data_IF_467276894002
#
_entry.id   IF_467276894002
#
_cell.length_a   1.000
_cell.length_b   1.000
_cell.length_c   1.000
_cell.angle_alpha   90.00
_cell.angle_beta   90.00
_cell.angle_gamma   90.00
#
_symmetry.space_group_name_H-M   'P 1'
#
loop_
_entity.id
_entity.type
_entity.pdbx_description
1 polymer ?
#
# COMPACT_ATOMS: atom_id res chain seq x y z
N UNK A 1 -11.94 -26.28 -7.07
CA UNK A 1 -11.26 -25.09 -7.64
C UNK A 1 -9.87 -25.64 -8.35
N UNK A 2 -9.35 -24.92 -9.13
CA UNK A 2 -8.02 -25.52 -10.14
C UNK A 2 -7.40 -24.27 -10.06
N UNK A 3 -5.74 -24.69 -9.61
CA UNK A 3 -4.89 -23.84 -9.42
C UNK A 3 -3.86 -23.49 -10.85
N UNK A 4 -3.47 -22.72 -10.92
CA UNK A 4 -2.65 -22.23 -12.12
C UNK A 4 -1.75 -21.58 -12.18
N UNK A 5 -0.43 -21.81 -12.63
CA UNK A 5 0.58 -20.86 -12.38
C UNK A 5 0.70 -19.73 -13.94
N UNK A 6 0.76 -18.63 -14.05
CA UNK A 6 0.57 -18.01 -14.97
C UNK A 6 1.52 -16.80 -15.17
N UNK A 7 3.11 -17.64 -16.32
CA UNK A 7 4.52 -16.37 -16.00
C UNK A 7 4.38 -16.75 -18.02
N UNK A 8 3.28 -16.94 -18.94
CA UNK A 8 3.41 -16.17 -20.33
C UNK A 8 2.20 -15.33 -20.80
N UNK A 9 2.66 -14.40 -21.38
CA UNK A 9 2.09 -13.84 -21.91
C UNK A 9 0.69 -14.20 -22.63
N UNK A 10 0.49 -15.25 -23.31
CA UNK A 10 -0.17 -16.14 -23.62
C UNK A 10 -1.00 -16.69 -22.83
N UNK A 11 -0.83 -17.56 -21.81
CA UNK A 11 -1.55 -17.54 -20.94
C UNK A 11 -2.61 -16.39 -19.95
N UNK A 12 -1.89 -15.38 -19.39
CA UNK A 12 -2.19 -14.39 -18.91
C UNK A 12 -3.59 -14.06 -20.11
N UNK A 13 -3.42 -13.67 -21.10
CA UNK A 13 -4.55 -12.45 -21.96
C UNK A 13 -5.64 -14.00 -21.98
N UNK A 14 -4.99 -15.19 -22.62
CA UNK A 14 -6.22 -16.08 -22.51
C UNK A 14 -7.00 -16.52 -21.26
N UNK A 15 -6.64 -16.32 -20.26
CA UNK A 15 -7.33 -16.64 -18.69
C UNK A 15 -8.20 -15.15 -18.61
N UNK A 16 -7.48 -14.14 -18.93
CA UNK A 16 -8.34 -12.82 -18.81
C UNK A 16 -9.51 -12.27 -19.25
N UNK A 17 -9.41 -12.47 -20.90
CA UNK A 17 -10.42 -12.83 -21.88
C UNK A 17 -11.42 -13.64 -21.57
N UNK A 18 -11.21 -14.81 -20.99
CA UNK A 18 -12.04 -16.11 -20.51
C UNK A 18 -13.40 -15.63 -19.50
N UNK A 19 -11.93 -14.93 -18.67
CA UNK A 19 -12.60 -14.38 -17.29
C UNK A 19 -13.73 -13.32 -17.78
N UNK A 20 -13.34 -12.29 -18.48
CA UNK A 20 -13.78 -10.83 -18.61
C UNK A 20 -16.08 -10.84 -18.64
N UNK A 21 -16.07 -11.79 -19.31
CA UNK A 21 -17.72 -12.03 -19.56
C UNK A 21 -18.75 -12.93 -18.60
N UNK A 22 -17.67 -13.40 -18.09
CA UNK A 22 -18.30 -14.90 -17.29
C UNK A 22 -18.54 -14.71 -15.81
N UNK A 23 -17.42 -13.96 -15.26
CA UNK A 23 -17.75 -13.23 -13.66
C UNK A 23 -18.14 -12.07 -13.08
N UNK A 24 -18.97 -12.20 -12.41
CA UNK A 24 -19.22 -11.06 -11.60
C UNK A 24 -18.78 -10.70 -10.24
N UNK A 25 -17.60 -11.70 -9.90
CA UNK A 25 -16.74 -11.17 -8.38
C UNK A 25 -15.47 -11.91 -9.00
N UNK A 26 -14.46 -11.58 -8.48
CA UNK A 26 -13.34 -12.19 -8.74
C UNK A 26 -12.04 -11.72 -7.10
N UNK A 27 -11.90 -12.79 -6.65
CA UNK A 27 -11.53 -12.84 -5.31
C UNK A 27 -9.66 -12.00 -5.80
N UNK A 28 -9.51 -11.31 -5.42
CA UNK A 28 -7.68 -10.71 -5.63
C UNK A 28 -6.37 -10.65 -4.29
N UNK A 29 -5.65 -11.04 -4.41
CA UNK A 29 -4.57 -10.67 -3.59
C UNK A 29 -3.25 -10.08 -3.90
N UNK A 30 -2.34 -9.42 -3.43
CA UNK A 30 -1.15 -9.81 -3.98
C UNK A 30 0.59 -9.99 -2.96
N UNK A 31 1.82 -10.31 -3.26
CA UNK A 31 2.48 -10.54 -2.70
C UNK A 31 3.69 -9.18 -3.02
N UNK A 32 4.47 -8.79 -2.06
CA UNK A 32 5.23 -7.29 -2.51
C UNK A 32 6.11 -7.06 -1.67
N UNK A 33 7.09 -6.70 -1.99
CA UNK A 33 8.33 -6.41 -1.03
C UNK A 33 8.64 -4.92 -1.01
N UNK A 34 8.95 -4.31 0.34
CA UNK A 34 8.90 -2.87 0.54
C UNK A 34 10.23 -2.60 1.39
N UNK A 35 11.36 -3.67 1.35
CA UNK A 35 12.37 -3.57 2.16
C UNK A 35 13.14 -2.69 1.90
N UNK A 36 13.88 -2.47 0.80
CA UNK A 36 15.01 -1.63 -0.14
C UNK A 36 14.77 -0.46 -0.57
N UNK A 37 13.37 -0.41 -0.94
CA UNK A 37 12.46 0.46 -1.96
C UNK A 37 11.51 1.51 -0.90
N UNK A 38 11.26 2.42 -1.56
CA UNK A 38 10.24 3.61 -1.42
C UNK A 38 8.47 2.67 -1.61
N UNK A 39 8.67 2.50 -2.92
CA UNK A 39 7.48 1.42 -3.95
C UNK A 39 7.60 0.37 -3.30
N UNK A 40 6.61 0.07 -2.95
CA UNK A 40 6.40 -1.80 -2.77
C UNK A 40 6.62 -2.20 -3.87
N UNK A 41 7.38 -3.42 -4.80
CA UNK A 41 7.72 -4.15 -5.70
C UNK A 41 7.00 -5.03 -5.99
N UNK A 42 5.92 -5.25 -6.43
CA UNK A 42 5.07 -6.52 -6.62
C UNK A 42 5.35 -7.74 -7.50
N UNK A 43 5.60 -8.70 -6.69
CA UNK A 43 6.08 -10.00 -6.59
C UNK A 43 4.91 -10.96 -7.49
N UNK A 44 3.70 -10.90 -6.85
CA UNK A 44 2.85 -12.12 -7.14
C UNK A 44 1.40 -11.03 -7.35
N UNK A 45 0.42 -11.73 -8.19
CA UNK A 45 -0.90 -11.30 -8.12
C UNK A 45 -1.70 -12.77 -8.16
N UNK A 46 -2.65 -12.69 -6.97
CA UNK A 46 -3.25 -13.99 -7.20
C UNK A 46 -4.82 -13.68 -7.50
N UNK A 47 -5.26 -14.51 -8.24
CA UNK A 47 -6.77 -13.97 -8.33
C UNK A 47 -7.36 -15.61 -8.17
N UNK A 48 -8.89 -14.96 -7.79
CA UNK A 48 -9.70 -16.45 -7.96
C UNK A 48 -11.20 -16.10 -8.57
N UNK A 49 -11.79 -16.73 -9.06
CA UNK A 49 -13.10 -16.99 -9.62
C UNK A 49 -13.75 -17.84 -8.75
N UNK A 50 -15.07 -18.44 -8.85
CA UNK A 50 -15.97 -19.73 -8.40
C UNK A 50 -14.78 -21.10 -8.61
N UNK A 51 -14.10 -21.17 -9.49
CA UNK A 51 -13.82 -22.37 -10.36
C UNK A 51 -12.58 -22.98 -10.58
N UNK A 52 -11.35 -21.21 -10.32
CA UNK A 52 -10.31 -21.39 -10.64
C UNK A 52 -9.78 -20.26 -9.95
N UNK A 53 -8.50 -20.96 -9.18
CA UNK A 53 -7.39 -20.10 -8.60
C UNK A 53 -6.08 -19.48 -9.77
N UNK A 54 -5.83 -18.72 -9.69
CA UNK A 54 -4.36 -18.12 -10.58
C UNK A 54 -3.33 -17.29 -9.81
N UNK A 55 -1.82 -17.90 -9.96
CA UNK A 55 -0.82 -16.94 -9.33
C UNK A 55 -0.46 -16.48 -10.48
N UNK A 56 -0.01 -14.95 -11.06
CA UNK A 56 0.37 -14.64 -12.30
C UNK A 56 1.51 -13.98 -11.65
N UNK A 57 2.72 -14.04 -12.12
CA UNK A 57 3.99 -13.71 -12.18
C UNK A 57 4.27 -12.15 -12.93
N UNK A 58 3.99 -10.80 -12.22
CA UNK A 58 4.75 -10.19 -12.80
C UNK A 58 6.00 -9.60 -13.13
N UNK A 59 7.06 -10.50 -12.16
CA UNK A 59 8.52 -10.28 -12.95
C UNK A 59 8.86 -11.12 -14.77
N UNK A 60 8.04 -12.09 -14.55
CA UNK A 60 7.91 -12.34 -15.88
C UNK A 60 7.39 -12.24 -17.34
N UNK A 61 6.67 -11.60 -16.97
CA UNK A 61 5.80 -10.70 -18.09
C UNK A 61 5.62 -9.02 -18.54
N UNK A 62 5.03 -8.62 -19.40
CA UNK A 62 5.77 -7.09 -19.31
C UNK A 62 4.11 -6.47 -20.14
N UNK A 63 3.69 -7.07 -20.58
CA UNK A 63 1.73 -6.40 -20.96
C UNK A 63 0.82 -7.03 -20.17
N UNK A 64 0.58 -6.30 -19.39
CA UNK A 64 -0.95 -6.20 -18.33
C UNK A 64 -2.07 -5.75 -18.81
N UNK A 65 -2.27 -5.50 -19.80
CA UNK A 65 -3.39 -4.53 -20.96
C UNK A 65 -4.76 -5.68 -20.37
N UNK A 66 -4.42 -6.84 -20.80
CA UNK A 66 -6.10 -8.09 -20.16
C UNK A 66 -6.60 -7.88 -18.90
N UNK A 67 -5.22 -7.93 -18.24
CA UNK A 67 -5.54 -8.18 -16.73
C UNK A 67 -5.57 -6.71 -16.05
N UNK A 68 -5.48 -5.69 -16.86
CA UNK A 68 -5.86 -4.28 -16.26
C UNK A 68 -7.40 -3.82 -16.71
N UNK A 69 -7.43 -4.56 -17.85
CA UNK A 69 -9.31 -4.56 -18.49
C UNK A 69 -10.40 -5.20 -17.53
N UNK A 70 -9.80 -6.46 -16.83
CA UNK A 70 -10.77 -7.49 -16.31
C UNK A 70 -10.46 -6.78 -14.34
N UNK A 71 -9.44 -6.09 -14.50
CA UNK A 71 -9.47 -5.20 -12.76
C UNK A 71 -10.18 -3.97 -12.82
N UNK A 72 -10.64 -3.37 -14.27
CA UNK A 72 -11.17 -2.48 -14.10
C UNK A 72 -13.06 -2.63 -14.64
N UNK A 73 -13.12 -3.79 -14.94
CA UNK A 73 -14.42 -4.19 -15.46
C UNK A 73 -15.18 -3.73 -14.62
N UNK A 74 -16.55 -3.11 -14.29
CA UNK A 74 -17.22 -2.44 -13.55
C UNK A 74 -17.94 -3.20 -13.07
N UNK A 75 -18.84 -4.21 -13.78
CA UNK A 75 -19.49 -5.12 -13.77
C UNK A 75 -19.04 -6.51 -12.42
N UNK A 76 -16.98 -6.61 -12.69
CA UNK A 76 -16.69 -7.79 -11.75
C UNK A 76 -16.10 -7.09 -10.35
N UNK A 77 -17.12 -7.34 -9.19
CA UNK A 77 -16.56 -7.30 -7.79
C UNK A 77 -15.19 -7.80 -7.79
N UNK A 78 -14.12 -6.71 -7.43
CA UNK A 78 -13.24 -7.30 -6.41
C UNK A 78 -13.32 -7.64 -5.23
N UNK A 79 -12.38 -8.65 -5.01
CA UNK A 79 -13.36 -8.99 -3.82
C UNK A 79 -11.41 -9.09 -3.27
N UNK A 80 -11.29 -8.11 -1.78
CA UNK A 80 -9.89 -8.41 -1.45
C UNK A 80 -9.91 -8.24 0.54
N UNK A 81 -9.04 -8.54 0.95
CA UNK A 81 -8.91 -8.46 2.59
C UNK A 81 -8.00 -7.48 2.67
N UNK A 82 -8.50 -6.80 3.66
CA UNK A 82 -7.56 -5.33 4.32
C UNK A 82 -6.44 -4.74 2.67
N UNK A 83 -7.66 -4.05 1.92
CA UNK A 83 -7.38 -3.68 0.22
C UNK A 83 -6.10 -2.71 -0.11
N UNK A 84 -5.49 -1.77 1.06
CA UNK A 84 -5.44 -0.55 1.19
C UNK A 84 -3.81 -0.93 0.82
N UNK A 85 -3.30 -1.96 1.00
CA UNK A 85 -1.38 -2.01 0.39
C UNK A 85 -1.54 -2.82 -0.97
N UNK A 86 -2.51 -3.72 -1.02
CA UNK A 86 -2.72 -4.64 -2.62
C UNK A 86 -2.73 -3.20 -3.31
N UNK A 87 -3.76 -2.68 -3.15
CA UNK A 87 -4.34 -1.36 -3.75
C UNK A 87 -3.32 -0.43 -4.45
N UNK A 88 -2.22 -0.12 -3.41
CA UNK A 88 -1.21 0.39 -3.41
C UNK A 88 -0.05 -0.09 -4.33
N UNK A 89 0.16 -1.11 -4.23
CA UNK A 89 1.35 -1.90 -4.90
C UNK A 89 0.66 -2.78 -6.35
N UNK A 90 -0.93 -2.01 -6.64
CA UNK A 90 -1.49 -2.20 -8.09
C UNK A 90 -1.38 -1.06 -9.07
N UNK A 91 -1.72 0.31 -7.96
CA UNK A 91 -1.67 1.66 -8.58
C UNK A 91 -0.33 2.06 -9.14
N UNK A 92 0.67 1.51 -7.85
CA UNK A 92 2.47 1.65 -8.64
C UNK A 92 2.80 0.81 -9.91
N UNK A 93 2.50 -0.58 -9.83
CA UNK A 93 2.90 -1.32 -10.56
C UNK A 93 2.02 -1.09 -12.10
N UNK A 94 0.57 -1.16 -11.71
CA UNK A 94 -0.11 -1.44 -13.17
C UNK A 94 -0.52 -0.23 -13.54
N UNK A 95 -0.55 0.83 -12.79
CA UNK A 95 -0.91 2.33 -13.28
C UNK A 95 -2.42 2.72 -13.00
N UNK A 96 -3.28 1.25 -12.43
CA UNK A 96 -4.93 1.72 -12.59
C UNK A 96 -4.89 1.42 -11.08
N UNK A 97 -6.41 1.67 -10.68
CA UNK A 97 -7.09 1.53 -9.52
C UNK A 97 -7.89 0.07 -9.81
N UNK A 98 -8.20 -0.81 -9.28
CA UNK A 98 -9.16 -1.53 -9.36
C UNK A 98 -10.48 -1.17 -8.58
N UNK A 99 -11.34 -1.54 -9.45
CA UNK A 99 -12.94 -1.02 -9.30
C UNK A 99 -14.05 -1.65 -10.06
N UNK A 100 -15.19 -2.14 -9.31
CA UNK A 100 -15.64 -2.10 -7.79
C UNK A 100 -14.43 -2.75 -7.24
N UNK A 101 -14.01 -2.47 -5.67
CA UNK A 101 -13.80 -3.53 -4.89
C UNK A 101 -14.72 -3.64 -3.67
N UNK A 102 -14.65 -5.18 -2.94
CA UNK A 102 -15.06 -5.28 -1.58
C UNK A 102 -14.03 -5.41 -0.81
N UNK A 103 -13.99 -4.72 -0.11
CA UNK A 103 -12.90 -4.89 1.27
C UNK A 103 -14.09 -5.59 2.34
N UNK A 104 -12.99 -7.22 2.66
CA UNK A 104 -14.04 -8.08 3.66
C UNK A 104 -13.72 -7.86 5.07
N UNK A 105 -12.28 -7.29 5.39
CA UNK A 105 -11.88 -6.96 6.87
C UNK A 105 -12.82 -5.89 7.05
N UNK A 106 -13.53 -4.55 6.09
CA UNK A 106 -14.02 -3.59 5.89
C UNK A 106 -15.64 -3.95 7.01
N UNK A 107 -15.98 -5.07 5.88
CA UNK A 107 -17.58 -5.49 5.64
C UNK A 107 -17.49 -6.51 7.24
N UNK A 108 -16.71 -6.96 7.71
CA UNK A 108 -16.76 -7.81 8.83
C UNK A 108 -16.22 -7.29 10.32
N UNK A 109 -15.72 -5.98 10.00
CA UNK A 109 -15.71 -5.25 10.95
C UNK A 109 -17.35 -4.09 11.18
N UNK A 110 -17.96 -4.58 10.08
CA UNK A 110 -19.16 -3.74 10.36
C UNK A 110 -20.41 -4.86 10.71
N UNK A 111 -20.22 -6.14 10.47
CA UNK A 111 -21.13 -7.14 10.99
C UNK A 111 -21.22 -7.56 12.35
N UNK A 112 -19.85 -7.82 12.16
CA UNK A 112 -19.67 -9.28 13.92
C UNK A 112 -19.67 -7.89 15.01
N UNK A 113 -19.56 -6.40 14.67
CA UNK A 113 -19.46 -5.84 16.15
C UNK A 113 -18.24 -6.12 17.03
N UNK A 114 -17.37 -6.90 16.40
CA UNK A 114 -15.96 -7.02 17.33
C UNK A 114 -14.88 -6.87 16.31
N UNK A 115 -14.15 -6.77 17.00
CA UNK A 115 -12.13 -6.18 16.96
C UNK A 115 -12.13 -5.48 15.81
N UNK A 116 -11.84 -4.27 16.01
CA UNK A 116 -11.15 -3.43 14.95
C UNK A 116 -9.76 -4.37 14.14
N UNK A 117 -9.76 -4.73 12.82
CA UNK A 117 -8.71 -5.66 12.33
C UNK A 117 -8.55 -6.88 12.25
N UNK A 118 -9.55 -7.61 12.01
CA UNK A 118 -9.84 -9.09 12.10
C UNK A 118 -8.79 -9.48 10.62
N UNK A 119 -7.91 -11.17 10.54
CA UNK A 119 -6.87 -11.13 10.26
C UNK A 119 -7.59 -11.84 8.78
N UNK A 120 -7.25 -12.09 7.92
CA UNK A 120 -7.80 -12.94 6.71
C UNK A 120 -7.79 -14.51 7.23
N UNK A 121 -7.04 -14.75 8.17
CA UNK A 121 -7.39 -16.72 8.84
C UNK A 121 -7.86 -16.49 9.81
N UNK A 122 -8.67 -15.62 10.46
CA UNK A 122 -10.10 -15.17 11.22
C UNK A 122 -10.91 -15.40 10.56
N UNK A 123 -11.14 -14.50 9.51
CA UNK A 123 -12.12 -14.46 8.55
C UNK A 123 -12.84 -15.92 8.09
N UNK A 124 -11.69 -16.51 7.36
CA UNK A 124 -11.46 -18.05 6.99
C UNK A 124 -12.27 -18.68 7.91
N UNK A 125 -11.39 -18.78 8.97
CA UNK A 125 -11.97 -19.51 9.89
C UNK A 125 -13.38 -19.50 10.59
N UNK A 126 -14.04 -18.51 10.58
CA UNK A 126 -15.02 -17.73 10.72
C UNK A 126 -16.27 -18.09 9.85
N UNK A 127 -15.97 -17.61 8.77
CA UNK A 127 -17.28 -17.84 7.62
C UNK A 127 -16.77 -18.97 6.87
N UNK A 128 -16.11 -19.77 7.03
CA UNK A 128 -15.60 -20.52 5.79
C UNK A 128 -15.32 -22.24 6.65
N UNK A 129 -15.04 -21.72 8.38
CA UNK A 129 -14.94 -23.02 9.04
C UNK A 129 -13.41 -23.82 8.78
N UNK A 130 -12.49 -22.81 7.98
CA UNK A 130 -11.30 -23.64 7.74
C UNK A 130 -10.33 -23.03 8.30
N UNK A 131 -9.43 -23.57 9.22
CA UNK A 131 -7.83 -23.69 9.45
C UNK A 131 -7.00 -23.63 8.27
N UNK A 132 -6.57 -21.87 8.13
CA UNK A 132 -5.08 -21.83 6.98
C UNK A 132 -3.74 -22.06 8.14
N UNK A 133 -2.34 -22.58 7.30
CA UNK A 133 -1.64 -22.14 8.18
C UNK A 133 -0.82 -21.31 7.96
N UNK A 134 -0.34 -20.63 8.62
CA UNK A 134 0.74 -19.28 8.89
C UNK A 134 1.99 -18.97 7.98
N UNK A 135 2.20 -19.72 7.52
CA UNK A 135 3.48 -19.84 7.27
C UNK A 135 3.48 -19.00 5.29
N UNK A 136 5.18 -18.82 5.15
CA UNK A 136 5.44 -18.36 4.02
C UNK A 136 4.74 -16.26 3.91
N UNK A 137 4.51 -15.74 5.29
CA UNK A 137 4.15 -14.23 4.98
C UNK A 137 5.58 -13.36 4.87
N UNK A 138 6.80 -14.00 5.22
CA UNK A 138 7.59 -12.91 5.45
C UNK A 138 8.79 -13.91 4.35
N UNK A 139 8.75 -14.24 3.22
CA UNK A 139 9.31 -15.13 2.62
C UNK A 139 9.76 -14.05 1.18
N UNK A 140 10.68 -14.46 0.68
CA UNK A 140 11.56 -14.40 -0.54
C UNK A 140 10.69 -14.06 -1.92
N UNK A 141 9.34 -13.28 -1.77
CA UNK A 141 8.62 -13.52 -3.15
C UNK A 141 8.98 -12.84 -4.49
N UNK A 142 10.62 -12.60 -4.79
CA UNK A 142 11.01 -12.07 -5.56
C UNK A 142 12.02 -13.11 -6.34
N UNK A 143 11.80 -14.23 -5.40
CA UNK A 143 13.19 -14.90 -5.95
C UNK A 143 12.24 -15.96 -7.21
N UNK A 144 12.66 -16.78 -8.10
CA UNK A 144 12.68 -17.71 -9.36
C UNK A 144 13.42 -19.01 -9.40
N UNK A 145 12.54 -20.24 -9.35
CA UNK A 145 10.98 -20.48 -9.22
C UNK A 145 10.37 -20.08 -8.34
N UNK A 146 9.35 -20.14 -7.82
CA UNK A 146 8.26 -20.43 -6.57
C UNK A 146 8.65 -21.29 -6.14
N UNK A 147 8.92 -21.64 -4.60
CA UNK A 147 8.74 -23.17 -4.41
C UNK A 147 6.68 -23.56 -3.76
N UNK A 148 6.59 -24.74 -3.92
CA UNK A 148 5.44 -25.15 -3.71
C UNK A 148 4.51 -24.55 -2.42
N UNK A 149 5.01 -24.45 -1.54
CA UNK A 149 4.79 -24.60 -0.46
C UNK A 149 4.23 -23.02 -0.55
N UNK A 150 5.14 -21.86 -1.28
CA UNK A 150 4.89 -20.43 -1.72
C UNK A 150 3.28 -20.27 -2.53
N UNK A 151 3.47 -21.37 -3.21
CA UNK A 151 2.12 -21.20 -4.08
C UNK A 151 1.05 -21.50 -3.74
N UNK A 152 1.44 -22.79 -2.81
CA UNK A 152 0.36 -23.19 -1.99
C UNK A 152 -0.31 -22.12 -1.01
N UNK A 153 0.10 -21.59 -0.71
CA UNK A 153 -0.23 -20.48 0.44
C UNK A 153 -0.97 -19.06 -0.41
N UNK A 154 -0.06 -18.99 -1.52
CA UNK A 154 -0.71 -17.75 -2.42
C UNK A 154 -2.09 -17.99 -2.79
N UNK A 155 -2.44 -19.50 -3.61
CA UNK A 155 -3.80 -20.42 -3.66
C UNK A 155 -4.58 -19.84 -1.92
N UNK A 156 -4.23 -20.36 -1.64
CA UNK A 156 -5.08 -20.25 -0.03
C UNK A 156 -5.56 -18.81 0.44
N UNK A 157 -4.85 -17.97 -0.19
CA UNK A 157 -4.95 -16.28 -0.06
C UNK A 157 -6.21 -15.81 -0.33
N UNK A 158 -6.60 -16.47 -1.79
CA UNK A 158 -7.64 -16.32 -2.79
C UNK A 158 -9.45 -17.30 -2.66
N UNK A 159 -8.68 -18.64 -2.11
CA UNK A 159 -9.59 -19.79 -2.43
C UNK A 159 -10.73 -19.51 -1.77
N UNK A 160 -10.25 -18.81 -0.40
CA UNK A 160 -11.86 -18.35 0.59
C UNK A 160 -12.57 -17.09 0.63
N UNK A 161 -11.71 -16.30 -0.30
CA UNK A 161 -12.55 -14.85 -0.09
C UNK A 161 -13.86 -14.54 -0.89
N UNK A 162 -14.13 -15.44 -1.63
CA UNK A 162 -15.67 -15.44 -2.48
C UNK A 162 -16.46 -16.03 -1.45
N UNK A 163 -16.35 -17.31 -0.96
CA UNK A 163 -17.20 -17.68 -0.09
C UNK A 163 -17.21 -16.81 1.37
N UNK A 164 -16.52 -16.26 2.11
CA UNK A 164 -16.34 -15.74 3.06
C UNK A 164 -17.09 -13.98 2.49
N UNK A 165 -16.85 -13.39 1.42
CA UNK A 165 -17.56 -12.65 0.97
C UNK A 165 -19.03 -12.67 0.64
N UNK A 166 -19.73 -13.58 -0.07
CA UNK A 166 -21.00 -13.70 -0.16
C UNK A 166 -22.01 -14.12 1.18
N UNK A 167 -21.08 -14.89 2.21
CA UNK A 167 -21.77 -14.42 3.41
C UNK A 167 -21.99 -13.39 4.71
N UNK A 168 -20.85 -12.36 4.04
CA UNK A 168 -20.59 -11.30 4.62
C UNK A 168 -21.84 -10.07 4.21
N UNK A 169 -21.85 -10.64 2.65
CA UNK A 169 -22.68 -9.78 1.80
C UNK A 169 -24.16 -9.86 2.31
N UNK A 170 -24.60 -10.69 2.24
CA UNK A 170 -26.06 -11.50 3.17
C UNK A 170 -26.01 -10.93 4.60
N UNK A 171 -25.17 -10.85 5.13
CA UNK A 171 -25.40 -10.74 6.69
C UNK A 171 -25.57 -8.98 6.37
N UNK A 172 -24.49 -8.05 5.55
CA UNK A 172 -24.67 -6.41 5.68
C UNK A 172 -26.25 -6.32 4.83
N UNK A 173 -26.86 -6.84 3.78
CA UNK A 173 -28.30 -7.00 3.89
C UNK A 173 -29.24 -7.30 4.72
N UNK A 174 -28.82 -8.15 5.17
CA UNK A 174 -30.13 -8.53 6.58
C UNK A 174 -30.01 -7.49 7.98
N UNK A 175 -29.06 -6.90 7.35
CA UNK A 175 -29.20 -6.05 8.83
C UNK A 175 -28.89 -4.28 8.43
N UNK A 176 -29.59 -3.90 6.81
CA UNK A 176 -29.58 -2.94 6.67
C UNK A 176 -28.61 -1.56 6.40
N UNK A 177 -26.99 -2.48 6.10
CA UNK A 177 -25.88 -1.63 6.65
C UNK A 177 -24.98 -1.52 4.93
N UNK A 178 -25.82 -1.39 4.13
CA UNK A 178 -24.98 -1.53 2.77
C UNK A 178 -24.72 0.07 2.47
N UNK A 179 -25.24 0.97 2.79
CA UNK A 179 -25.07 2.53 2.88
C UNK A 179 -23.40 2.79 3.82
N UNK A 180 -23.46 1.92 4.86
CA UNK A 180 -22.32 2.20 6.23
C UNK A 180 -21.12 1.30 5.39
N UNK A 181 -21.45 0.27 4.90
CA UNK A 181 -20.15 -0.41 4.22
C UNK A 181 -20.05 0.57 2.66
N UNK A 182 -20.79 0.44 1.94
CA UNK A 182 -20.57 1.97 0.69
C UNK A 182 -19.58 3.25 1.43
N UNK A 183 -19.78 3.61 2.25
CA UNK A 183 -19.15 5.13 2.94
C UNK A 183 -17.45 4.66 3.12
N UNK A 184 -17.36 3.19 3.93
CA UNK A 184 -16.41 2.74 4.48
C UNK A 184 -15.54 2.96 3.38
N UNK A 185 -16.01 2.03 2.41
CA UNK A 185 -15.62 1.16 0.63
C UNK A 185 -14.99 2.20 -0.28
N UNK A 186 -16.01 4.11 0.38
CA UNK A 186 -15.84 5.11 -0.56
C UNK A 186 -13.91 5.55 -0.57
N UNK A 187 -12.96 5.76 0.59
CA UNK A 187 -11.84 5.78 0.50
C UNK A 187 -11.07 5.36 -0.19
N UNK A 188 -11.25 3.71 -0.24
CA UNK A 188 -10.63 2.85 -1.43
C UNK A 188 -10.68 2.91 -2.29
N UNK A 189 -11.41 4.15 -3.18
CA UNK A 189 -11.92 4.12 -4.61
C UNK A 189 -10.85 5.43 -4.98
N UNK A 190 -10.63 6.26 -4.02
CA UNK A 190 -10.04 7.75 -4.20
C UNK A 190 -8.20 7.03 -4.56
N UNK A 191 -7.97 7.59 -5.95
CA UNK A 191 -6.87 7.29 -6.37
C UNK A 191 -5.49 8.37 -5.84
N UNK A 192 -5.78 9.40 -5.42
CA UNK A 192 -4.66 9.89 -4.23
C UNK A 192 -4.83 9.38 -2.96
N UNK A 193 -5.19 8.52 -2.15
CA UNK A 193 -4.64 7.70 -1.24
C UNK A 193 -3.44 7.13 -1.75
N UNK A 194 -3.12 6.60 -2.49
CA UNK A 194 -2.14 5.90 -3.10
C UNK A 194 -0.72 6.32 -4.00
N UNK A 195 -1.78 7.43 -4.21
CA UNK A 195 0.14 8.46 -4.34
C UNK A 195 0.71 9.01 -3.28
N UNK A 196 2.17 9.09 -3.40
CA UNK A 196 2.50 9.83 -2.68
C UNK A 196 2.51 11.00 -1.98
N UNK A 197 2.49 11.72 -1.01
CA UNK A 197 2.03 13.18 -0.14
C UNK A 197 3.30 13.96 0.22
N UNK A 198 4.22 14.36 -0.29
CA UNK A 198 5.40 15.04 -0.18
C UNK A 198 4.86 16.10 1.15
N UNK A 199 4.13 16.88 1.24
CA UNK A 199 3.72 17.87 1.70
C UNK A 199 2.77 17.66 3.09
N UNK A 200 2.54 16.24 3.04
CA UNK A 200 1.89 15.29 4.20
C UNK A 200 3.01 14.78 4.96
N UNK A 201 4.14 14.58 4.42
CA UNK A 201 5.34 13.58 4.82
C UNK A 201 5.44 13.59 6.31
N UNK A 202 5.40 14.78 6.44
CA UNK A 202 6.01 15.29 8.18
C UNK A 202 4.84 14.74 9.27
N UNK A 203 3.55 14.32 8.81
CA UNK A 203 2.73 13.63 9.63
C UNK A 203 2.85 12.43 10.09
N UNK A 204 4.10 11.57 9.48
CA UNK A 204 4.16 10.26 9.39
C UNK A 204 5.88 10.16 9.90
N UNK A 205 5.98 11.70 10.22
CA UNK A 205 7.44 11.69 11.06
C UNK A 205 7.20 11.18 12.66
N UNK A 206 8.10 10.24 13.45
CA UNK A 206 8.15 10.47 15.15
C UNK A 206 8.01 11.06 15.08
N UNK A 207 7.49 11.48 16.64
CA UNK A 207 7.88 12.99 17.65
C UNK A 207 7.43 14.20 16.87
N UNK A 208 6.98 14.21 15.64
CA UNK A 208 6.14 15.47 15.01
C UNK A 208 5.36 16.27 15.85
N UNK A 209 4.58 15.82 16.79
CA UNK A 209 3.51 16.03 17.62
C UNK A 209 4.14 17.19 18.98
N UNK A 210 5.30 16.67 19.12
CA UNK A 210 6.30 17.88 20.31
C UNK A 210 6.68 18.98 19.85
N UNK A 211 7.06 19.57 17.95
CA UNK A 211 7.03 20.60 17.87
C UNK A 211 6.08 21.71 17.29
N UNK A 212 6.26 22.95 17.58
CA UNK A 212 5.11 23.95 17.65
C UNK A 212 6.03 25.63 16.75
N UNK A 213 5.16 25.83 16.12
CA UNK A 213 5.41 26.97 15.58
C UNK A 213 6.42 27.09 14.82
N UNK A 214 7.98 27.93 14.10
CA UNK A 214 8.65 27.82 13.43
C UNK A 214 9.41 26.24 13.40
N UNK A 215 9.42 25.76 14.61
CA UNK A 215 10.32 24.26 14.38
C UNK A 215 9.17 23.39 13.51
N UNK A 216 7.89 23.03 13.45
CA UNK A 216 7.59 22.91 13.21
C UNK A 216 7.24 22.79 11.82
N UNK A 217 6.88 24.14 11.38
CA UNK A 217 7.32 24.37 9.71
C UNK A 217 8.66 24.18 9.21
N UNK A 218 9.67 24.33 9.82
CA UNK A 218 10.93 24.18 9.19
C UNK A 218 10.82 21.93 9.23
N UNK A 219 10.35 21.55 10.41
CA UNK A 219 9.99 19.91 9.95
C UNK A 219 9.44 19.55 8.53
N UNK A 220 7.82 20.43 8.57
CA UNK A 220 7.07 20.64 6.43
C UNK A 220 8.62 20.58 5.78
N UNK A 221 9.32 21.47 5.78
CA UNK A 221 10.01 21.75 4.60
C UNK A 221 11.04 20.32 4.53
N UNK A 222 11.67 19.75 5.62
CA UNK A 222 12.84 18.93 6.09
C UNK A 222 12.40 17.43 5.12
N UNK A 223 10.48 17.25 6.11
CA UNK A 223 10.20 16.16 5.73
C UNK A 223 9.55 15.82 4.53
N UNK A 224 9.23 17.26 3.10
CA UNK A 224 8.91 16.78 2.08
C UNK A 224 10.27 17.17 0.98
N UNK A 225 11.06 17.08 1.97
CA UNK A 225 12.46 17.35 0.82
C UNK A 225 12.97 15.77 1.02
N UNK A 226 13.03 15.25 2.16
CA UNK A 226 12.97 13.88 2.44
C UNK A 226 12.33 12.92 1.74
N UNK A 227 11.13 13.22 2.06
CA UNK A 227 9.93 12.54 1.00
C UNK A 227 10.67 12.33 -0.54
N UNK A 228 10.72 13.78 -0.90
CA UNK A 228 10.84 13.43 -2.91
C UNK A 228 12.11 13.21 -2.80
N UNK A 229 13.43 13.00 -2.15
CA UNK A 229 14.29 12.34 -2.32
C UNK A 229 14.72 10.78 -2.47
N UNK A 230 13.45 10.53 -1.49
CA UNK A 230 13.18 9.06 -1.15
C UNK A 230 12.56 8.63 -2.29
N UNK A 231 10.97 9.37 -3.17
CA UNK A 231 10.78 8.75 -4.34
C UNK A 231 11.28 8.86 -5.47
N UNK A 232 11.97 9.66 -5.80
CA UNK A 232 13.24 9.93 -6.72
C UNK A 232 14.45 9.35 -7.11
N UNK A 233 14.76 8.72 -5.75
CA UNK A 233 16.12 7.65 -5.56
C UNK A 233 14.93 6.46 -5.36
N UNK A 234 13.83 6.18 -5.10
CA UNK A 234 13.03 4.52 -4.72
C UNK A 234 13.93 4.16 -3.91
N UNK A 235 13.94 4.83 -2.29
CA UNK A 235 14.99 4.43 -1.40
C UNK A 235 14.07 4.60 -0.09
N UNK A 236 14.33 3.47 0.81
CA UNK A 236 13.56 4.13 2.05
C UNK A 236 13.66 5.18 2.99
N UNK A 237 12.72 6.05 3.37
CA UNK A 237 12.35 7.28 3.82
C UNK A 237 13.83 7.66 4.63
N UNK A 238 13.93 6.55 6.00
CA UNK A 238 14.94 6.29 6.86
C UNK A 238 16.16 6.60 6.35
N UNK A 239 16.61 5.40 5.23
CA UNK A 239 17.45 5.34 4.79
C UNK A 239 18.18 7.13 3.95
N UNK A 240 17.16 7.81 3.86
CA UNK A 240 17.87 9.24 3.63
C UNK A 240 18.22 10.08 4.88
N UNK A 241 17.29 10.13 5.51
CA UNK A 241 17.10 10.97 6.57
C UNK A 241 16.44 10.34 7.73
N UNK A 242 17.01 9.87 8.88
CA UNK A 242 16.56 9.20 10.16
C UNK A 242 15.14 10.58 10.98
N UNK A 243 14.17 10.19 11.34
CA UNK A 243 13.18 10.60 11.98
C UNK A 243 13.45 11.54 13.30
N UNK A 244 14.65 11.22 14.09
CA UNK A 244 15.00 11.31 14.99
C UNK A 244 15.98 12.75 14.50
N UNK A 245 16.51 12.42 13.64
CA UNK A 245 17.88 13.52 12.85
C UNK A 245 16.58 14.93 12.35
N UNK A 246 15.86 14.77 11.66
CA UNK A 246 14.88 15.60 11.10
C UNK A 246 13.84 16.49 12.26
N UNK A 247 13.44 16.11 12.92
CA UNK A 247 12.97 16.72 14.49
C UNK A 247 14.27 17.07 14.99
N UNK A 248 15.72 16.84 15.60
CA UNK A 248 16.36 17.61 15.97
C UNK A 248 17.37 18.86 15.38
N UNK A 249 17.40 18.64 13.87
CA UNK A 249 17.40 19.76 12.74
C UNK A 249 16.09 20.63 12.92
N UNK A 250 14.88 20.51 12.95
CA UNK A 250 13.58 21.31 12.90
C UNK A 250 13.99 22.33 14.43
N UNK A 251 14.33 21.31 15.28
CA UNK A 251 14.68 22.03 16.80
C UNK A 251 15.83 23.02 16.84
N UNK A 252 16.95 22.46 16.03
CA UNK A 252 18.34 23.27 16.53
C UNK A 252 18.20 24.65 15.42
N UNK A 253 17.48 24.23 14.42
CA UNK A 253 17.29 25.43 12.78
C UNK A 253 16.02 26.14 12.81
N UNK A 254 15.47 26.09 13.78
CA UNK A 254 14.28 26.76 13.56
C UNK A 254 14.72 28.34 13.77
N UNK A 255 15.51 29.09 14.17
CA UNK A 255 16.20 30.23 14.18
C UNK A 255 17.66 30.19 13.56
N UNK A 256 17.65 31.51 12.46
CA UNK A 256 19.13 31.39 11.98
C UNK A 256 20.11 31.28 12.94
N UNK A 257 21.22 30.74 12.55
CA UNK A 257 22.64 30.31 13.37
C UNK A 257 23.34 30.25 12.61
N UNK A 258 24.78 30.47 12.94
CA UNK A 258 25.68 30.62 12.38
C UNK A 258 26.54 29.50 11.79
N UNK A 259 25.83 28.01 12.92
CA UNK A 259 26.97 27.40 13.09
C UNK A 259 26.13 26.01 12.23
N UNK A 260 25.34 26.28 11.03
CA UNK A 260 24.72 25.18 10.46
C UNK A 260 25.57 23.88 9.87
N UNK A 261 26.47 24.55 9.09
CA UNK A 261 27.83 23.79 8.48
C UNK A 261 28.67 23.15 9.75
N UNK A 262 28.11 23.54 10.86
CA UNK A 262 29.42 22.49 11.91
C UNK A 262 28.48 21.38 12.81
N UNK A 263 27.24 21.20 12.71
CA UNK A 263 26.44 19.89 12.99
C UNK A 263 26.69 18.71 12.61
N UNK A 264 27.90 17.74 13.52
CA UNK A 264 28.34 16.84 13.91
C UNK A 264 26.70 15.75 12.72
N UNK A 265 25.54 15.86 13.17
CA UNK A 265 24.70 14.89 12.75
C UNK A 265 24.45 15.39 11.41
N UNK A 266 24.12 16.18 10.91
CA UNK A 266 24.47 16.41 9.36
C UNK A 266 26.18 15.53 8.42
N UNK A 267 26.78 15.81 9.00
CA UNK A 267 28.26 15.67 8.47
C UNK A 267 28.19 13.75 8.69
N UNK A 268 27.32 13.28 9.14
CA UNK A 268 27.41 11.66 8.77
C UNK A 268 26.48 10.98 7.80
N UNK A 269 25.82 12.57 7.05
CA UNK A 269 25.64 11.97 5.52
C UNK A 269 26.28 12.38 4.49
N UNK A 270 26.33 11.98 3.26
CA UNK A 270 26.77 12.30 2.03
C UNK A 270 26.48 13.37 1.65
N UNK A 271 27.76 14.09 0.77
CA UNK A 271 27.80 15.65 0.13
C UNK A 271 26.47 15.94 -0.40
N UNK A 272 25.54 15.29 -1.24
CA UNK A 272 24.98 15.31 -1.83
C UNK A 272 23.37 15.21 -0.86
N UNK A 273 22.80 14.83 0.04
CA UNK A 273 22.61 14.95 1.32
C UNK A 273 22.41 16.12 2.14
N UNK A 274 23.65 16.21 2.33
CA UNK A 274 24.02 17.31 3.47
C UNK A 274 23.69 18.73 2.29
N UNK A 275 24.07 18.93 0.83
CA UNK A 275 23.42 20.01 0.42
C UNK A 275 22.02 20.31 0.50
N UNK A 276 20.97 18.85 0.65
CA UNK A 276 19.68 19.60 0.03
C UNK A 276 19.62 19.52 1.65
N UNK A 277 20.05 18.79 2.90
CA UNK A 277 19.50 19.80 4.48
C UNK A 277 19.95 21.11 3.87
N UNK A 278 20.85 21.58 3.58
CA UNK A 278 21.65 23.09 3.94
C UNK A 278 20.86 23.71 3.12
N UNK A 279 20.56 23.67 1.71
CA UNK A 279 19.47 24.46 0.92
C UNK A 279 18.23 24.37 1.42
N UNK A 280 17.78 23.41 2.26
CA UNK A 280 15.84 23.47 2.95
C UNK A 280 15.99 24.64 3.99
N UNK A 281 17.06 24.34 4.73
CA UNK A 281 17.30 25.03 6.26
C UNK A 281 17.56 27.05 5.44
N UNK A 282 18.51 26.88 4.78
CA UNK A 282 18.90 28.37 4.28
C UNK A 282 17.59 28.85 3.24
N UNK A 283 16.75 27.88 2.78
CA UNK A 283 15.37 28.74 2.12
C UNK A 283 14.22 29.28 3.36
N UNK A 284 14.55 28.10 3.89
CA UNK A 284 13.30 28.17 5.17
C UNK A 284 13.72 29.72 5.85
N UNK A 285 14.57 30.01 6.07
CA UNK A 285 15.37 31.02 6.89
C UNK A 285 15.25 32.48 5.73
N UNK A 286 15.40 32.27 4.47
CA UNK A 286 15.11 33.79 3.58
C UNK A 286 13.86 33.63 3.48
N UNK A 287 12.78 32.62 3.51
CA UNK A 287 11.07 33.22 2.74
C UNK A 287 10.94 33.45 4.68
N UNK A 288 11.32 34.00 5.58
CA UNK A 288 11.05 34.23 6.92
C UNK A 288 10.92 33.35 7.78
N UNK A 289 11.92 32.71 8.52
CA UNK A 289 11.66 31.88 9.16
C UNK A 289 10.48 32.33 10.34
N UNK A 290 9.38 31.49 10.41
CA UNK A 290 8.03 31.85 11.56
C UNK A 290 7.44 32.85 11.04
N UNK A 291 7.32 33.28 9.67
CA UNK A 291 5.85 34.16 9.41
C UNK A 291 4.60 33.05 9.36
N UNK A 292 3.87 33.71 10.70
CA UNK A 292 2.56 32.60 10.34
C UNK A 292 1.52 32.63 9.59
N UNK A 293 1.68 31.76 8.37
CA UNK A 293 0.13 31.41 8.05
C UNK A 293 -0.83 31.43 9.19
N UNK A 294 -1.47 32.22 8.82
CA UNK A 294 -2.56 32.19 9.45
C UNK A 294 -3.64 31.57 8.59
N UNK A 295 -4.28 30.34 9.41
CA UNK A 295 -5.24 29.72 9.04
C UNK A 295 -5.79 29.07 10.09
#
# INVERSE_FOLDING_TARGET
MKDLYIDTQEALDSWCNAQLSTIEHLALDTEFLRVKTYFPKLCLIQLATDNEAVCIDPLALQDFTALKALLLAPHITKIIHSASQDLEAIVHALDILPTPVFDTQIAAQITQSVKIGMSYHDLVLHYCNVELTRDQTRTQWDLRPLTSEQLKYAYDDVHYLIPAYQKLSAEIDANNQRGLLTANHLPLTERERYEPNPEGAWKKVKGHKRLRGSSKQLLRALAKMREILAINRDLPKRWIIKDDILIHLAERYAKKTPKLHEDYAIATYNDHIQSQIYKTIENFWENGAGKESVE
#
